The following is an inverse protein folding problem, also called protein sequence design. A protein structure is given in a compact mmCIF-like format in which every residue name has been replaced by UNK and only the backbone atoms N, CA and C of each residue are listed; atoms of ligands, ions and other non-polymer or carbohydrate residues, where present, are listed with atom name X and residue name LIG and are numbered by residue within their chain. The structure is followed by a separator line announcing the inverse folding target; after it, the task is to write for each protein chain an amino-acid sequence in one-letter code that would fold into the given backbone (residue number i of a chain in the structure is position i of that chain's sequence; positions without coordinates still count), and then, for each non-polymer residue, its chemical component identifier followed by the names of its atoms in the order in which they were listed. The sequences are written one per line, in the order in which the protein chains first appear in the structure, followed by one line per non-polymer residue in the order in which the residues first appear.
data_IF_063569629732
#
_entry.id   IF_063569629732
#
_cell.length_a   1.000
_cell.length_b   1.000
_cell.length_c   1.000
_cell.angle_alpha   90.00
_cell.angle_beta   90.00
_cell.angle_gamma   90.00
#
_symmetry.space_group_name_H-M   'P 1'
#
loop_
_entity.id
_entity.type
_entity.pdbx_description
1 polymer ?
#
# COMPACT_ATOMS: atom_id res chain seq x y z
N UNK A 1 -6.39 38.83 8.24
CA UNK A 1 -6.09 37.55 8.42
C UNK A 1 -7.28 36.81 7.74
N UNK A 2 -7.52 36.38 7.00
CA UNK A 2 -8.56 35.43 6.26
C UNK A 2 -7.94 34.18 6.32
N UNK A 3 -8.64 33.81 7.69
CA UNK A 3 -9.04 32.05 7.20
C UNK A 3 -8.92 30.97 5.79
N UNK A 4 -8.42 31.13 5.13
CA UNK A 4 -8.28 29.76 3.71
C UNK A 4 -8.95 29.04 4.42
N UNK A 5 -10.76 29.08 3.96
CA UNK A 5 -11.24 27.72 3.51
C UNK A 5 -10.63 26.67 3.36
N UNK A 6 -10.13 25.32 3.93
CA UNK A 6 -9.16 24.56 3.77
C UNK A 6 -9.81 24.39 2.46
N UNK A 7 -9.67 24.61 1.08
CA UNK A 7 -9.93 23.96 0.17
C UNK A 7 -9.50 22.55 -0.24
N UNK A 8 -10.41 21.37 -0.41
CA UNK A 8 -10.12 20.22 -0.76
C UNK A 8 -10.19 19.27 -2.31
N UNK A 9 -9.73 18.78 -2.43
CA UNK A 9 -9.77 18.44 -3.43
C UNK A 9 -9.79 16.80 -3.71
N UNK A 10 -10.88 15.87 -4.76
CA UNK A 10 -10.81 14.60 -4.73
C UNK A 10 -10.25 13.58 -6.08
N UNK A 11 -9.31 13.30 -5.65
CA UNK A 11 -8.33 12.67 -6.82
C UNK A 11 -8.84 10.81 -6.36
N UNK A 12 -8.39 10.13 -7.96
CA UNK A 12 -8.11 8.84 -8.17
C UNK A 12 -6.81 8.67 -7.88
N UNK A 13 -6.61 7.56 -7.03
CA UNK A 13 -5.48 6.95 -6.69
C UNK A 13 -4.95 6.32 -8.08
N UNK A 14 -3.74 6.36 -8.16
CA UNK A 14 -2.57 5.89 -9.77
C UNK A 14 -1.52 5.18 -8.70
N UNK A 15 -0.47 4.12 -9.83
CA UNK A 15 0.59 3.43 -9.32
C UNK A 15 1.47 4.71 -9.93
N UNK A 16 2.86 4.62 -9.06
CA UNK A 16 3.41 5.49 -8.81
C UNK A 16 5.12 4.96 -9.28
N UNK A 17 5.64 5.80 -10.10
CA UNK A 17 6.48 5.13 -11.33
C UNK A 17 7.24 4.67 -10.28
N UNK A 18 8.39 3.91 -10.51
CA UNK A 18 10.09 3.05 -9.81
C UNK A 18 10.48 3.77 -8.99
N UNK A 19 11.05 5.57 -9.93
CA UNK A 19 11.45 6.17 -9.65
C UNK A 19 11.05 7.06 -8.28
N UNK A 20 10.19 6.60 -8.18
CA UNK A 20 9.20 7.60 -6.98
C UNK A 20 8.78 7.00 -5.80
N UNK A 21 8.86 5.48 -5.99
CA UNK A 21 8.61 4.54 -4.96
C UNK A 21 9.67 4.85 -3.37
N UNK A 22 9.39 4.61 -2.36
CA UNK A 22 9.81 5.04 -1.20
C UNK A 22 10.32 6.36 -0.73
N UNK A 23 10.02 7.54 -1.40
CA UNK A 23 10.48 8.59 -1.10
C UNK A 23 9.85 9.52 -0.76
N UNK A 24 8.32 8.99 -0.28
CA UNK A 24 7.06 9.84 0.59
C UNK A 24 6.75 11.25 -0.05
N UNK A 25 6.68 10.58 -2.12
CA UNK A 25 5.92 11.74 -2.82
C UNK A 25 4.87 11.37 -3.36
N UNK A 26 4.20 12.40 -3.51
CA UNK A 26 2.26 12.32 -4.41
C UNK A 26 2.71 13.20 -5.46
N UNK A 27 2.54 12.40 -6.29
CA UNK A 27 2.23 13.43 -7.90
C UNK A 27 1.30 13.68 -8.24
N UNK A 28 0.50 15.21 -8.42
CA UNK A 28 -0.70 15.45 -8.46
C UNK A 28 -0.87 16.39 -9.82
N UNK A 29 -1.61 16.22 -10.25
CA UNK A 29 -1.97 17.44 -11.43
C UNK A 29 -2.27 18.73 -11.22
N UNK A 30 -1.57 19.44 -11.91
CA UNK A 30 -1.02 21.15 -11.80
C UNK A 30 -2.40 22.06 -11.49
N UNK A 31 -2.99 21.46 -12.76
CA UNK A 31 -4.82 22.04 -12.10
C UNK A 31 -5.17 21.99 -10.91
N UNK A 32 -4.88 20.90 -10.13
CA UNK A 32 -5.04 19.99 -8.52
C UNK A 32 -4.72 20.89 -7.68
N UNK A 33 -3.40 21.33 -8.17
CA UNK A 33 -2.28 22.23 -7.29
C UNK A 33 -2.70 23.36 -7.36
N UNK A 34 -3.02 24.00 -8.50
CA UNK A 34 -3.63 25.39 -8.31
C UNK A 34 -4.67 25.59 -7.61
N UNK A 35 -5.58 24.75 -8.20
CA UNK A 35 -7.24 24.42 -6.93
C UNK A 35 -6.87 24.86 -5.71
N UNK A 36 -5.50 24.05 -5.27
CA UNK A 36 -5.78 24.09 -3.90
C UNK A 36 -4.60 25.22 -3.57
N UNK A 37 -4.39 25.96 -4.28
CA UNK A 37 -2.95 26.89 -3.65
C UNK A 37 -1.57 26.31 -3.26
N UNK A 38 -1.29 24.87 -4.02
CA UNK A 38 -0.18 24.08 -3.45
C UNK A 38 0.98 24.19 -4.74
N UNK A 39 2.03 24.08 -3.94
CA UNK A 39 3.25 24.61 -4.35
C UNK A 39 4.15 22.94 -4.45
N UNK A 40 5.61 23.06 -5.44
CA UNK A 40 5.89 21.87 -5.29
C UNK A 40 7.00 22.00 -4.06
N UNK A 41 7.12 20.51 -3.09
CA UNK A 41 7.80 20.73 -1.87
C UNK A 41 6.78 20.96 -1.06
N UNK A 42 5.66 21.60 -1.27
CA UNK A 42 4.62 21.31 -0.29
C UNK A 42 3.98 20.06 0.29
N UNK A 43 3.84 20.05 1.83
CA UNK A 43 3.12 18.98 2.16
C UNK A 43 1.42 18.73 2.38
N UNK A 44 1.02 17.40 2.00
CA UNK A 44 -0.21 17.81 1.49
C UNK A 44 -0.57 16.24 2.50
N UNK A 45 -1.68 16.38 3.08
CA UNK A 45 -2.93 15.29 3.83
C UNK A 45 -3.81 14.72 2.95
N UNK A 46 -3.25 12.98 2.92
CA UNK A 46 -4.16 12.41 2.43
C UNK A 46 -5.08 11.64 2.91
N UNK A 47 -6.36 11.68 2.81
CA UNK A 47 -7.10 11.03 3.63
C UNK A 47 -8.28 9.88 2.59
N UNK A 48 -7.61 8.77 2.99
CA UNK A 48 -8.51 7.59 3.00
C UNK A 48 -9.47 7.26 3.76
N UNK A 49 -9.52 5.40 3.95
CA UNK A 49 -9.54 5.44 5.41
C UNK A 49 -9.04 5.74 6.58
N UNK A 50 -7.87 5.41 6.37
CA UNK A 50 -6.57 6.32 7.29
C UNK A 50 -6.29 7.57 6.92
N UNK A 51 -5.86 8.72 7.39
CA UNK A 51 -5.00 9.64 7.09
C UNK A 51 -3.57 9.67 7.24
N UNK A 52 -2.62 10.26 6.12
CA UNK A 52 -1.04 9.94 6.09
C UNK A 52 -0.84 11.57 5.33
N UNK A 53 0.48 11.32 5.14
CA UNK A 53 1.12 12.73 4.15
C UNK A 53 2.12 12.44 3.21
N UNK A 54 2.15 12.84 2.45
CA UNK A 54 3.17 13.22 1.18
C UNK A 54 3.36 14.75 0.66
N UNK A 55 4.92 14.51 0.37
CA UNK A 55 5.03 15.45 -0.42
C UNK A 55 4.84 16.06 -1.69
N UNK A 56 3.99 17.48 -2.37
CA UNK A 56 3.64 17.44 -3.14
C UNK A 56 4.79 17.36 -4.27
N UNK A 57 4.48 16.82 -5.68
CA UNK A 57 5.16 16.76 -6.85
C UNK A 57 4.21 17.32 -7.88
N UNK A 58 4.79 17.70 -8.83
CA UNK A 58 3.60 18.08 -10.12
C UNK A 58 4.01 16.59 -11.09
N UNK A 59 2.83 16.51 -11.12
CA UNK A 59 2.18 15.08 -12.10
C UNK A 59 3.00 15.23 -13.34
N UNK A 60 3.07 13.81 -13.95
CA UNK A 60 3.73 13.57 -15.45
C UNK A 60 2.58 14.51 -16.27
N UNK A 61 3.23 15.11 -17.52
CA UNK A 61 2.07 15.95 -18.50
C UNK A 61 1.22 14.82 -19.25
N UNK A 62 1.45 13.68 -19.27
CA UNK A 62 0.11 12.62 -19.63
C UNK A 62 -0.38 12.37 -18.98
N UNK A 63 -0.26 12.51 -17.55
CA UNK A 63 -1.57 12.39 -16.18
C UNK A 63 -2.44 14.45 -16.41
N UNK A 64 -2.13 15.19 -16.76
CA UNK A 64 -3.18 16.40 -16.94
C UNK A 64 -4.27 16.18 -17.18
N UNK A 65 -5.14 17.07 -16.77
CA UNK A 65 -6.54 16.94 -16.72
C UNK A 65 -6.87 15.55 -16.47
N UNK A 66 -6.57 14.50 -15.63
CA UNK A 66 -7.40 13.50 -15.26
C UNK A 66 -7.67 12.90 -14.19
N UNK A 67 -7.61 14.46 -13.16
CA UNK A 67 -7.89 13.87 -11.71
C UNK A 67 -7.60 12.57 -11.36
N UNK A 68 -5.59 12.61 -10.88
CA UNK A 68 -5.31 11.33 -10.55
C UNK A 68 -4.00 12.02 -9.90
N UNK A 69 -3.57 11.21 -8.72
CA UNK A 69 -2.84 11.11 -7.49
C UNK A 69 -2.08 10.41 -7.67
N UNK A 70 -0.56 10.01 -7.95
CA UNK A 70 0.22 8.66 -7.92
C UNK A 70 0.91 8.86 -7.16
N UNK A 71 1.17 8.15 -5.75
CA UNK A 71 1.47 7.38 -4.86
C UNK A 71 1.78 5.87 -4.76
N UNK A 72 2.95 6.10 -4.00
CA UNK A 72 3.32 4.39 -3.95
C UNK A 72 2.25 3.56 -3.06
N UNK A 73 2.91 2.12 -2.73
CA UNK A 73 2.63 1.23 -2.03
C UNK A 73 2.39 1.87 -0.37
N UNK A 74 3.68 2.55 -0.10
CA UNK A 74 3.97 2.77 0.72
C UNK A 74 2.80 4.03 1.42
N UNK A 75 2.56 4.81 0.45
CA UNK A 75 1.50 6.03 0.96
C UNK A 75 -0.21 5.66 0.93
N UNK A 76 -0.15 4.63 -0.08
CA UNK A 76 -1.42 3.65 -0.49
C UNK A 76 -1.54 2.55 0.93
N UNK A 77 -0.72 2.17 1.14
CA UNK A 77 -1.00 1.47 2.77
C UNK A 77 -0.98 2.79 3.57
N UNK A 78 -0.87 3.33 4.32
CA UNK A 78 -0.40 4.58 5.18
C UNK A 78 -2.17 4.78 5.02
N UNK A 79 -2.24 5.45 4.09
CA UNK A 79 -4.02 5.92 3.77
C UNK A 79 -5.34 4.81 3.76
N UNK A 80 -4.66 3.49 4.02
CA UNK A 80 -5.20 2.33 3.78
C UNK A 80 -6.58 2.40 2.53
N UNK A 81 -5.89 2.80 1.12
CA UNK A 81 -6.29 2.58 0.13
C UNK A 81 -5.69 1.74 -1.36
N UNK A 82 -6.39 1.61 -2.18
CA UNK A 82 -5.69 0.89 -2.91
C UNK A 82 -5.75 1.79 -4.36
N UNK A 83 -5.75 1.04 -5.33
CA UNK A 83 -5.59 1.97 -6.92
C UNK A 83 -6.92 1.95 -7.10
N UNK A 84 -7.30 3.31 -7.83
CA UNK A 84 -8.57 3.95 -8.04
C UNK A 84 -9.03 3.92 -7.30
N UNK A 85 -9.15 3.70 -6.28
CA UNK A 85 -9.78 4.57 -4.90
C UNK A 85 -9.55 5.85 -5.06
N UNK A 86 -10.83 6.62 -4.45
CA UNK A 86 -10.49 8.43 -4.59
C UNK A 86 -10.57 8.54 -3.19
N UNK A 87 -9.56 9.67 -2.88
CA UNK A 87 -8.78 10.14 -1.79
C UNK A 87 -8.67 11.41 -1.62
N UNK A 88 -9.24 12.34 -0.46
CA UNK A 88 -9.15 13.80 -0.69
C UNK A 88 -8.01 14.14 0.23
N UNK A 89 -7.64 15.27 -0.63
CA UNK A 89 -6.34 16.02 -0.68
C UNK A 89 -6.54 17.54 0.04
N UNK A 90 -5.75 17.51 0.74
CA UNK A 90 -5.95 18.97 1.21
C UNK A 90 -4.14 19.31 2.24
N UNK A 91 -4.02 20.62 1.82
CA UNK A 91 -2.51 21.36 2.26
C UNK A 91 -2.97 20.86 3.77
N UNK A 92 -1.03 20.38 4.26
CA UNK A 92 -1.18 19.70 5.85
C UNK A 92 -0.75 21.12 6.70
N UNK A 93 -0.75 20.84 7.89
CA UNK A 93 -0.49 21.63 9.29
C UNK A 93 0.90 21.36 9.57
N UNK A 94 2.51 20.99 8.70
CA UNK A 94 3.17 20.70 9.27
C UNK A 94 4.34 21.30 10.31
N UNK A 95 4.89 20.66 10.72
CA UNK A 95 5.96 21.60 10.93
C UNK A 95 7.54 20.78 11.52
N UNK A 96 8.64 21.23 11.44
CA UNK A 96 9.81 20.39 11.69
C UNK A 96 10.24 19.52 12.86
N UNK A 97 10.37 17.98 12.49
CA UNK A 97 10.13 17.35 13.98
C UNK A 97 11.56 17.26 14.91
N UNK A 98 11.17 17.53 16.25
CA UNK A 98 12.36 17.44 17.12
C UNK A 98 12.82 16.36 17.37
N UNK A 99 11.95 15.26 17.34
CA UNK A 99 12.00 13.96 17.65
C UNK A 99 11.14 13.29 16.77
N UNK A 100 11.59 12.10 16.24
CA UNK A 100 10.63 10.84 15.71
C UNK A 100 11.16 9.44 16.60
N UNK A 101 10.05 8.99 17.09
CA UNK A 101 10.55 7.19 17.15
C UNK A 101 9.80 6.14 15.82
N UNK A 102 10.76 4.87 15.62
CA UNK A 102 10.75 4.88 14.84
C UNK A 102 10.45 3.02 15.49
N UNK A 103 9.82 2.21 14.93
CA UNK A 103 9.92 0.61 15.64
C UNK A 103 10.30 -0.08 14.24
N UNK A 104 11.21 -0.82 14.64
CA UNK A 104 11.06 -1.78 13.28
C UNK A 104 9.98 -2.86 13.11
N UNK A 105 9.63 -3.42 11.72
CA UNK A 105 8.72 -4.36 11.68
C UNK A 105 9.34 -5.69 11.44
N UNK A 106 10.88 -6.00 11.63
CA UNK A 106 11.26 -7.16 11.75
C UNK A 106 12.39 -7.15 12.70
N UNK A 107 13.15 -8.12 13.67
CA UNK A 107 14.07 -8.05 14.96
C UNK A 107 15.25 -7.74 13.82
N UNK A 108 15.68 -5.88 14.38
CA UNK A 108 16.60 -5.51 13.93
C UNK A 108 17.95 -5.49 15.69
N UNK A 109 18.86 -5.84 15.06
CA UNK A 109 20.07 -5.99 15.82
C UNK A 109 21.54 -4.38 15.81
N UNK A 110 20.40 -3.57 15.44
CA UNK A 110 21.30 -2.25 14.97
C UNK A 110 21.47 -1.45 16.25
N UNK A 111 22.66 -0.91 16.25
CA UNK A 111 23.29 0.33 17.04
C UNK A 111 24.19 1.62 16.88
N UNK A 112 23.29 2.12 16.99
CA UNK A 112 24.16 3.59 16.37
C UNK A 112 23.44 3.47 15.04
N UNK A 113 22.31 3.26 14.46
CA UNK A 113 22.05 3.49 12.91
C UNK A 113 21.00 4.87 13.02
N UNK A 114 20.90 4.94 14.16
CA UNK A 114 19.62 6.43 14.23
C UNK A 114 20.55 7.79 13.62
N UNK A 115 21.63 8.26 12.98
CA UNK A 115 21.78 9.45 12.71
C UNK A 115 21.97 8.67 11.01
N UNK A 116 22.04 7.29 10.66
CA UNK A 116 22.10 6.93 9.12
C UNK A 116 20.64 7.38 8.77
N UNK A 117 19.66 6.63 9.72
CA UNK A 117 18.42 6.47 9.21
C UNK A 117 17.74 8.30 9.13
N UNK A 118 18.21 8.92 10.17
CA UNK A 118 17.54 10.50 10.09
C UNK A 118 18.34 10.70 9.02
N UNK A 119 19.11 10.68 8.22
CA UNK A 119 19.78 11.13 6.70
C UNK A 119 19.20 10.37 6.15
N UNK A 120 18.70 9.25 5.71
CA UNK A 120 17.73 8.95 4.47
C UNK A 120 16.39 9.48 4.77
N UNK A 121 15.46 9.61 5.90
CA UNK A 121 14.18 10.29 6.21
C UNK A 121 14.51 11.94 5.76
N UNK A 122 15.83 12.46 5.77
CA UNK A 122 15.07 13.84 5.83
C UNK A 122 14.57 14.57 4.45
N UNK A 123 13.83 15.42 4.74
CA UNK A 123 12.87 16.38 4.05
C UNK A 123 12.08 15.23 3.60
N UNK A 124 11.40 14.01 4.34
CA UNK A 124 10.32 13.26 3.99
C UNK A 124 9.51 13.42 5.20
N UNK A 125 7.86 14.19 5.02
CA UNK A 125 6.79 13.69 6.06
C UNK A 125 6.25 12.62 6.65
N UNK A 126 5.89 12.87 7.39
CA UNK A 126 5.63 11.70 8.29
C UNK A 126 4.56 11.84 9.56
N UNK A 127 3.29 11.12 9.48
CA UNK A 127 2.66 11.25 10.82
C UNK A 127 2.67 9.79 11.71
N UNK A 128 2.34 9.70 13.15
CA UNK A 128 2.11 8.58 13.55
C UNK A 128 1.50 7.52 13.05
N UNK A 129 1.59 6.19 13.25
CA UNK A 129 1.38 5.28 12.37
C UNK A 129 1.79 5.13 11.29
N UNK A 130 2.64 5.58 10.26
CA UNK A 130 2.81 5.71 8.96
C UNK A 130 3.92 4.71 9.38
N UNK A 131 3.96 3.73 8.11
CA UNK A 131 4.94 3.02 7.56
C UNK A 131 5.71 3.51 6.67
N UNK A 132 7.22 3.40 6.61
CA UNK A 132 8.17 4.36 6.30
C UNK A 132 9.56 3.36 6.09
N UNK A 133 9.93 3.02 4.68
CA UNK A 133 11.03 2.36 4.00
C UNK A 133 12.37 2.96 4.59
N UNK A 134 13.62 2.05 5.20
CA UNK A 134 14.40 2.55 5.30
C UNK A 134 15.64 1.74 4.24
N UNK A 135 16.08 1.71 3.69
CA UNK A 135 17.16 0.85 2.88
C UNK A 135 18.36 0.77 3.68
N UNK A 136 18.81 -0.75 4.36
CA UNK A 136 19.65 -0.70 4.96
C UNK A 136 20.15 -1.75 4.60
N UNK A 137 21.78 -1.93 4.11
CA UNK A 137 22.60 -2.99 3.85
C UNK A 137 22.20 -3.56 2.88
N UNK A 138 21.42 -2.83 1.98
CA UNK A 138 20.84 -3.76 0.54
C UNK A 138 19.44 -4.03 0.59
N UNK A 139 19.10 -4.12 1.71
CA UNK A 139 17.59 -4.36 2.07
C UNK A 139 16.71 -3.10 2.56
N UNK A 140 15.27 -3.38 2.38
CA UNK A 140 14.11 -2.36 2.45
C UNK A 140 13.57 -2.80 3.82
N UNK A 141 13.57 -2.25 4.88
CA UNK A 141 13.27 -2.96 6.61
C UNK A 141 11.99 -1.33 6.58
N UNK A 142 10.89 -2.14 6.71
CA UNK A 142 9.63 -1.39 7.06
C UNK A 142 9.85 -0.80 8.89
N UNK A 143 9.71 0.39 8.89
CA UNK A 143 9.60 1.01 10.02
C UNK A 143 8.24 1.51 10.43
N UNK A 144 7.69 1.51 11.60
CA UNK A 144 6.33 2.44 11.64
C UNK A 144 6.74 3.54 12.48
N UNK A 145 6.04 4.52 12.40
CA UNK A 145 6.26 5.97 13.41
C UNK A 145 5.57 5.47 14.22
N UNK A 146 5.59 5.71 15.46
CA UNK A 146 5.41 5.13 16.81
C UNK A 146 4.87 6.87 18.03
N UNK A 147 5.77 7.95 17.15
CA UNK A 147 5.72 8.95 18.40
C UNK A 147 6.33 10.14 17.27
N UNK A 148 5.68 11.12 17.47
CA UNK A 148 6.21 12.18 16.86
C UNK A 148 6.75 13.76 17.75
N UNK A 149 7.15 14.24 17.49
CA UNK A 149 7.33 15.71 18.67
C UNK A 149 7.86 16.85 17.92
N UNK A 150 7.34 17.72 17.59
CA UNK A 150 6.05 18.53 18.80
C UNK A 150 4.25 16.85 18.32
N UNK A 151 3.88 16.97 19.37
CA UNK A 151 2.07 16.32 19.74
C UNK A 151 1.42 17.04 18.22
N UNK A 152 1.57 17.29 16.93
CA UNK A 152 1.18 17.92 15.66
C UNK A 152 0.67 16.10 14.78
N UNK A 153 -0.50 16.74 13.84
CA UNK A 153 -1.35 15.86 13.28
C UNK A 153 0.33 14.89 12.18
N UNK A 154 1.11 16.16 11.74
CA UNK A 154 2.43 15.49 10.46
C UNK A 154 3.79 16.45 10.83
N UNK A 155 4.89 16.40 10.88
CA UNK A 155 5.77 16.68 10.73
C UNK A 155 7.26 16.09 9.54
N UNK A 156 7.70 17.40 9.62
CA UNK A 156 8.83 17.15 8.20
C UNK A 156 10.38 16.42 9.06
N UNK A 157 10.76 15.45 8.73
CA UNK A 157 12.08 15.22 9.07
C UNK A 157 13.70 16.22 8.70
N UNK A 158 13.86 16.54 9.88
CA UNK A 158 14.85 17.61 9.22
C UNK A 158 16.22 17.10 9.37
N UNK A 159 17.24 18.16 9.09
CA UNK A 159 19.34 17.98 9.63
C UNK A 159 19.03 17.32 11.10
N UNK A 160 18.15 18.52 12.01
CA UNK A 160 18.37 18.34 13.31
C UNK A 160 17.62 17.42 14.29
N UNK A 161 16.34 16.91 13.69
CA UNK A 161 15.32 16.14 14.26
C UNK A 161 16.26 14.76 14.74
N UNK A 162 16.07 14.51 16.22
CA UNK A 162 16.83 12.89 17.04
C UNK A 162 15.31 12.34 16.74
N UNK A 163 16.36 11.04 15.57
CA UNK A 163 15.45 9.84 15.60
C UNK A 163 15.73 9.13 16.63
N UNK A 164 14.88 8.25 16.79
CA UNK A 164 15.34 6.55 17.96
C UNK A 164 14.20 5.87 17.21
N UNK A 165 15.34 4.76 17.71
CA UNK A 165 15.09 3.31 17.37
C UNK A 165 14.03 2.49 18.87
N UNK A 166 12.99 2.48 18.37
CA UNK A 166 12.26 1.68 19.84
C UNK A 166 12.32 0.16 19.56
N UNK A 167 11.83 -0.45 20.07
CA UNK A 167 11.51 -2.05 20.28
C UNK A 167 10.63 -2.65 19.17
N UNK A 168 10.84 -3.83 18.38
CA UNK A 168 9.84 -4.13 17.41
C UNK A 168 8.71 -4.00 17.83
N UNK A 169 7.69 -3.83 16.53
CA UNK A 169 6.27 -3.73 16.41
C UNK A 169 5.56 -4.79 16.07
N UNK A 170 5.45 -5.92 17.00
CA UNK A 170 4.86 -7.12 16.46
C UNK A 170 3.60 -6.27 15.11
N UNK A 171 4.19 -6.67 13.87
CA UNK A 171 2.98 -7.05 12.58
C UNK A 171 1.51 -7.61 12.94
N UNK A 172 0.35 -6.96 13.14
CA UNK A 172 -1.21 -7.53 13.80
C UNK A 172 -0.96 -9.29 12.90
N UNK A 173 -1.33 -10.28 13.70
CA UNK A 173 -1.37 -11.61 13.00
C UNK A 173 -2.08 -11.35 11.82
N UNK A 174 -1.70 -11.64 10.34
CA UNK A 174 -2.41 -11.83 9.15
C UNK A 174 -2.09 -10.87 8.34
N UNK A 175 -1.09 -9.86 8.33
CA UNK A 175 -1.02 -9.03 7.51
C UNK A 175 0.04 -10.01 6.14
N UNK A 176 -0.54 -9.76 5.33
CA UNK A 176 0.66 -10.07 4.19
C UNK A 176 1.60 -9.56 3.61
N UNK A 177 2.38 -10.44 3.62
CA UNK A 177 4.05 -9.77 3.17
C UNK A 177 3.56 -8.71 1.91
N UNK A 178 4.44 -7.64 2.15
CA UNK A 178 4.23 -6.41 1.50
C UNK A 178 4.56 -6.64 -0.28
N UNK A 179 3.97 -6.55 -0.75
CA UNK A 179 4.21 -7.20 -2.36
C UNK A 179 3.17 -6.42 -2.81
N UNK A 180 3.49 -4.76 -3.88
CA UNK A 180 2.72 -4.21 -4.41
C UNK A 180 3.09 -4.45 -5.77
N UNK A 181 2.55 -4.08 -7.03
CA UNK A 181 2.51 -4.35 -8.49
C UNK A 181 4.10 -3.35 -8.84
N UNK A 182 4.56 -2.48 -8.06
CA UNK A 182 5.45 -1.78 -8.90
C UNK A 182 6.56 -2.57 -8.21
N UNK A 183 6.70 -4.02 -6.99
CA UNK A 183 7.75 -4.46 -6.94
C UNK A 183 7.90 -5.95 -7.66
N UNK A 184 6.57 -6.05 -8.46
CA UNK A 184 7.07 -7.56 -10.11
C UNK A 184 7.35 -6.65 -11.20
N UNK A 185 8.69 -7.01 -11.33
CA UNK A 185 9.60 -6.75 -12.92
C UNK A 185 8.74 -7.89 -14.01
N UNK A 186 8.63 -7.20 -15.37
CA UNK A 186 8.31 -7.94 -16.36
C UNK A 186 7.48 -8.57 -16.75
N UNK A 187 6.05 -8.04 -15.56
CA UNK A 187 4.85 -9.02 -15.79
C UNK A 187 3.62 -8.18 -16.29
N UNK A 188 3.87 -6.80 -16.86
CA UNK A 188 3.01 -5.73 -16.91
C UNK A 188 1.72 -6.04 -17.73
N UNK A 189 1.74 -7.29 -18.76
CA UNK A 189 0.41 -7.86 -19.41
C UNK A 189 -0.59 -8.79 -18.50
N UNK A 190 0.37 -9.24 -17.40
CA UNK A 190 -0.42 -10.28 -16.71
C UNK A 190 -0.64 -9.70 -15.08
N UNK A 191 -0.55 -8.58 -15.28
CA UNK A 191 -0.66 -7.80 -13.96
C UNK A 191 -2.01 -6.83 -14.41
N UNK A 192 -1.76 -6.51 -15.55
CA UNK A 192 -3.38 -6.06 -15.59
C UNK A 192 -3.92 -6.77 -16.44
N UNK A 193 -3.90 -7.62 -16.84
CA UNK A 193 -4.87 -9.18 -17.04
C UNK A 193 -5.86 -9.27 -15.28
N UNK A 194 -4.86 -9.33 -14.58
CA UNK A 194 -5.38 -9.90 -13.22
C UNK A 194 -6.34 -8.48 -12.30
N UNK A 195 -5.55 -7.66 -12.69
CA UNK A 195 -6.16 -6.19 -12.37
C UNK A 195 -7.52 -6.59 -12.98
N UNK A 196 -8.07 -6.74 -14.10
CA UNK A 196 -9.12 -6.39 -14.86
C UNK A 196 -10.21 -7.76 -14.51
N UNK A 197 -9.77 -8.63 -14.16
CA UNK A 197 -10.33 -10.37 -13.70
C UNK A 197 -10.74 -9.95 -12.26
N UNK A 198 -9.88 -9.26 -11.45
CA UNK A 198 -9.67 -9.53 -10.08
C UNK A 198 -10.07 -8.16 -9.25
N UNK A 199 -9.34 -7.23 -9.54
CA UNK A 199 -9.09 -5.93 -8.93
C UNK A 199 -10.67 -4.96 -9.45
N UNK A 200 -11.06 -5.30 -10.84
CA UNK A 200 -12.14 -4.59 -11.41
C UNK A 200 -13.79 -5.02 -10.69
N UNK A 201 -14.03 -6.16 -10.55
CA UNK A 201 -14.94 -6.35 -10.08
C UNK A 201 -15.14 -6.61 -8.87
N UNK A 202 -14.02 -6.04 -7.94
CA UNK A 202 -14.20 -6.14 -6.42
C UNK A 202 -14.28 -4.65 -6.23
N UNK A 203 -13.58 -3.73 -6.99
CA UNK A 203 -14.20 -2.14 -6.72
C UNK A 203 -15.11 -1.81 -7.40
N UNK A 204 -15.36 -1.96 -8.68
CA UNK A 204 -16.52 -1.17 -9.22
C UNK A 204 -17.71 -2.59 -10.04
N UNK A 205 -18.54 -3.11 -8.77
CA UNK A 205 -19.45 -4.19 -9.51
C UNK A 205 -20.44 -3.43 -9.69
N UNK A 206 -20.80 -2.03 -9.89
CA UNK A 206 -21.67 -1.18 -10.43
C UNK A 206 -21.06 -1.46 -11.95
N UNK A 207 -20.18 -1.94 -12.41
CA UNK A 207 -20.02 -1.65 -13.97
C UNK A 207 -20.49 -3.27 -14.21
N UNK A 208 -19.94 -4.32 -13.82
CA UNK A 208 -20.62 -5.50 -14.66
C UNK A 208 -22.12 -5.61 -14.03
N UNK A 209 -22.65 -5.22 -12.91
CA UNK A 209 -24.20 -4.70 -13.02
C UNK A 209 -24.95 -4.21 -14.39
N UNK A 210 -24.43 -3.00 -14.58
CA UNK A 210 -24.67 -2.38 -15.91
C UNK A 210 -24.54 -3.03 -17.27
N UNK A 211 -23.32 -3.55 -17.32
CA UNK A 211 -23.07 -4.17 -18.52
C UNK A 211 -24.24 -5.64 -18.62
N UNK A 212 -24.40 -6.23 -17.54
CA UNK A 212 -25.36 -7.59 -17.27
C UNK A 212 -24.13 -8.47 -17.97
N UNK A 213 -23.17 -8.26 -17.40
CA UNK A 213 -22.34 -9.77 -17.16
C UNK A 213 -21.69 -9.99 -15.75
N UNK A 214 -21.35 -11.19 -15.97
CA UNK A 214 -20.87 -11.44 -14.56
C UNK A 214 -19.60 -11.59 -14.46
N UNK A 215 -18.82 -11.30 -13.31
CA UNK A 215 -17.58 -11.31 -13.41
C UNK A 215 -16.55 -12.88 -13.01
N UNK A 216 -15.36 -12.87 -13.69
CA UNK A 216 -14.77 -14.40 -13.67
C UNK A 216 -14.57 -14.92 -12.21
N UNK A 217 -14.73 -15.40 -11.72
CA UNK A 217 -15.18 -16.31 -10.46
C UNK A 217 -13.90 -17.26 -9.93
N UNK A 218 -12.63 -17.23 -11.09
CA UNK A 218 -11.57 -17.99 -10.55
C UNK A 218 -10.97 -17.62 -11.65
N UNK A 219 -9.24 -17.33 -11.16
CA UNK A 219 -8.27 -17.02 -12.21
C UNK A 219 -7.12 -18.23 -12.15
N UNK A 220 -6.75 -19.45 -13.10
CA UNK A 220 -5.37 -19.88 -12.96
C UNK A 220 -4.27 -19.05 -13.75
N UNK A 221 -3.24 -19.16 -12.84
CA UNK A 221 -1.83 -18.69 -12.89
C UNK A 221 -1.09 -19.79 -13.94
N UNK A 222 -0.60 -19.53 -14.38
CA UNK A 222 0.54 -20.91 -15.10
C UNK A 222 1.39 -20.72 -15.70
N UNK A 223 2.65 -21.37 -15.00
CA UNK A 223 3.85 -20.88 -16.35
C UNK A 223 4.88 -21.57 -15.38
N UNK A 224 6.51 -21.74 -15.52
CA UNK A 224 7.35 -22.04 -15.09
C UNK A 224 7.25 -21.77 -13.79
N UNK A 225 7.88 -22.58 -12.95
CA UNK A 225 8.45 -21.79 -11.37
C UNK A 225 9.57 -21.10 -10.92
N UNK A 226 9.08 -19.98 -10.11
CA UNK A 226 10.18 -18.90 -10.08
C UNK A 226 9.80 -17.90 -11.15
N UNK A 227 8.63 -17.78 -11.51
CA UNK A 227 7.95 -16.63 -12.72
C UNK A 227 7.14 -15.86 -11.36
N UNK A 228 7.34 -15.90 -10.48
CA UNK A 228 6.05 -14.76 -9.63
C UNK A 228 4.83 -14.88 -9.41
N UNK A 229 4.59 -15.80 -9.48
CA UNK A 229 2.79 -16.12 -9.61
C UNK A 229 2.43 -15.80 -8.56
N UNK A 230 3.29 -16.38 -6.97
CA UNK A 230 2.51 -16.67 -5.75
C UNK A 230 3.00 -14.88 -5.04
N UNK A 231 3.90 -14.26 -5.64
CA UNK A 231 4.26 -13.00 -5.47
C UNK A 231 3.10 -11.85 -5.96
N UNK A 232 2.92 -12.04 -7.19
CA UNK A 232 2.14 -11.57 -8.27
C UNK A 232 0.13 -11.70 -7.58
N UNK A 233 -0.35 -12.67 -6.78
CA UNK A 233 -1.33 -13.27 -5.84
C UNK A 233 -1.24 -12.14 -4.52
N UNK A 234 -0.04 -12.11 -4.14
CA UNK A 234 0.20 -11.40 -3.06
C UNK A 234 -0.52 -9.47 -2.92
N UNK A 235 0.23 -9.49 -4.47
CA UNK A 235 0.10 -7.76 -4.71
C UNK A 235 -1.15 -7.27 -5.15
N UNK A 236 -2.31 -8.15 -5.90
CA UNK A 236 -3.29 -8.15 -6.07
C UNK A 236 -4.27 -8.27 -4.68
N UNK A 237 -3.88 -9.16 -3.67
CA UNK A 237 -4.40 -9.03 -2.66
C UNK A 237 -4.11 -7.62 -1.25
N UNK A 238 -3.20 -7.63 -1.86
CA UNK A 238 -2.59 -5.69 -0.91
C UNK A 238 -3.22 -4.54 -2.10
N UNK A 239 -3.22 -4.88 -2.95
CA UNK A 239 -3.94 -3.65 -3.42
C UNK A 239 -5.40 -3.38 -3.76
N UNK A 240 -6.04 -4.37 -3.50
CA UNK A 240 -7.62 -4.97 -3.29
C UNK A 240 -8.44 -4.64 -2.13
N UNK A 241 -6.97 -3.85 -1.24
CA UNK A 241 -7.69 -4.28 0.15
C UNK A 241 -8.51 -5.17 0.97
N UNK A 242 -8.89 -6.71 0.03
CA UNK A 242 -9.44 -7.90 0.40
C UNK A 242 -8.97 -9.03 1.16
N UNK A 243 -9.49 -9.30 1.93
CA UNK A 243 -9.27 -10.32 3.06
C UNK A 243 -8.29 -11.33 2.37
N UNK A 244 -7.16 -12.19 2.54
CA UNK A 244 -6.71 -13.04 1.83
C UNK A 244 -6.25 -14.13 2.38
N UNK A 245 -6.55 -15.29 1.65
CA UNK A 245 -6.41 -16.41 2.59
C UNK A 245 -5.39 -17.18 1.07
N UNK A 246 -4.53 -17.46 2.18
CA UNK A 246 -3.41 -18.56 0.94
C UNK A 246 -3.11 -20.02 1.78
N UNK A 247 -3.64 -20.64 0.67
CA UNK A 247 -3.54 -22.11 1.06
C UNK A 247 -2.21 -22.44 -0.28
N UNK A 248 -1.54 -23.84 0.64
CA UNK A 248 -0.65 -24.77 -0.35
C UNK A 248 -1.70 -25.49 -0.94
N UNK A 249 -1.71 -26.89 -1.90
CA UNK A 249 -2.03 -27.31 -2.51
C UNK A 249 -1.49 -29.14 -1.08
N UNK A 250 -0.09 -29.21 -1.06
CA UNK A 250 0.02 -30.06 -0.42
C UNK A 250 -0.10 -29.72 1.47
N UNK A 251 -0.54 -28.68 1.80
CA UNK A 251 -0.68 -27.93 3.28
C UNK A 251 -2.67 -29.01 3.81
N UNK A 252 -3.15 -29.47 2.25
CA UNK A 252 -4.40 -29.44 2.41
C UNK A 252 -4.39 -31.12 2.49
N UNK A 253 -3.94 -31.73 1.47
CA UNK A 253 -3.94 -33.17 1.33
C UNK A 253 -3.66 -33.76 3.05
N UNK A 254 -4.26 -33.71 3.87
CA UNK A 254 -4.28 -34.83 5.04
C UNK A 254 -4.00 -36.14 4.60
N UNK A 255 -3.68 -37.23 5.35
CA UNK A 255 -3.16 -38.43 5.11
C UNK A 255 -4.92 -39.32 5.55
N UNK A 256 -5.72 -38.57 5.98
CA UNK A 256 -7.07 -39.13 6.85
C UNK A 256 -8.14 -38.67 5.82
N UNK A 257 -9.15 -39.42 5.30
CA UNK A 257 -9.97 -39.41 4.10
C UNK A 257 -11.28 -38.15 4.97
N UNK A 258 -11.40 -37.18 4.30
CA UNK A 258 -12.64 -36.53 4.66
C UNK A 258 -12.22 -34.96 5.83
N UNK A 259 -10.86 -34.97 6.01
CA UNK A 259 -10.60 -33.81 6.59
C UNK A 259 -9.97 -32.98 5.87
N UNK A 260 -9.47 -32.92 4.89
CA UNK A 260 -8.95 -31.97 3.66
C UNK A 260 -10.23 -31.30 2.87
N UNK A 261 -11.47 -32.02 2.67
CA UNK A 261 -12.98 -31.18 2.16
C UNK A 261 -13.33 -30.39 3.51
N UNK A 262 -13.32 -31.04 4.61
CA UNK A 262 -13.50 -30.01 5.63
C UNK A 262 -12.92 -28.34 6.32
N UNK A 263 -11.82 -29.04 6.10
CA UNK A 263 -10.60 -27.42 5.37
C UNK A 263 -11.21 -26.57 4.73
N UNK A 264 -11.30 -27.52 3.30
CA UNK A 264 -11.54 -26.56 2.15
C UNK A 264 -12.93 -25.86 2.45
N UNK A 265 -13.78 -26.60 2.94
CA UNK A 265 -15.07 -25.94 3.21
C UNK A 265 -15.20 -24.71 4.67
N UNK A 266 -13.93 -25.04 5.05
CA UNK A 266 -13.85 -24.04 6.35
C UNK A 266 -13.73 -22.54 5.97
N UNK A 267 -12.46 -23.19 5.13
CA UNK A 267 -11.47 -21.68 4.54
C UNK A 267 -12.82 -20.95 3.31
N UNK A 268 -13.41 -21.96 2.74
CA UNK A 268 -14.48 -20.85 1.93
C UNK A 268 -15.70 -20.34 2.51
N UNK A 269 -15.99 -20.57 3.81
CA UNK A 269 -17.16 -19.68 4.88
C UNK A 269 -16.44 -18.74 5.55
N UNK A 270 -15.17 -18.89 5.70
CA UNK A 270 -14.24 -17.46 6.26
C UNK A 270 -13.86 -16.83 5.40
N UNK A 271 -14.03 -17.08 4.00
CA UNK A 271 -13.52 -16.41 2.91
C UNK A 271 -15.41 -15.26 3.06
N UNK A 272 -16.33 -15.85 2.76
CA UNK A 272 -17.56 -15.50 2.63
C UNK A 272 -18.21 -14.75 3.51
N UNK A 273 -17.28 -14.71 5.00
CA UNK A 273 -17.78 -13.94 5.76
C UNK A 273 -16.78 -12.98 5.99
N UNK A 274 -15.69 -13.07 5.17
CA UNK A 274 -14.82 -11.74 5.23
C UNK A 274 -14.90 -10.88 3.98
N UNK A 275 -15.70 -11.31 3.40
CA UNK A 275 -16.06 -10.74 1.67
C UNK A 275 -15.95 -9.00 2.00
N UNK A 276 -14.77 -8.32 1.18
CA UNK A 276 -14.35 -9.05 -0.26
C UNK A 276 -13.45 -9.81 0.18
N UNK A 277 -12.88 -11.18 -0.43
CA UNK A 277 -11.84 -11.87 -0.21
C UNK A 277 -11.47 -12.45 -1.27
N UNK A 278 -9.91 -12.79 -1.41
CA UNK A 278 -9.10 -13.34 -2.29
C UNK A 278 -8.70 -14.67 -1.59
N UNK A 279 -9.42 -15.98 -2.05
CA UNK A 279 -8.82 -17.07 -1.65
C UNK A 279 -7.14 -17.78 -2.49
N UNK A 280 -6.34 -17.82 -2.47
CA UNK A 280 -5.29 -18.37 -3.20
C UNK A 280 -4.79 -19.37 -3.27
N UNK A 281 -4.94 -20.00 -3.82
CA UNK A 281 -4.48 -22.21 -3.50
C UNK A 281 -3.44 -22.11 -4.79
N UNK A 282 -2.39 -22.15 -3.98
CA UNK A 282 -0.98 -22.44 -4.39
C UNK A 282 -0.91 -23.85 -4.71
N UNK A 283 -0.19 -24.54 -6.23
CA UNK A 283 0.23 -26.17 -6.12
C UNK A 283 -1.60 -26.21 -6.53
N UNK A 284 -2.42 -26.09 -6.73
CA UNK A 284 -3.39 -26.42 -6.93
C UNK A 284 -3.51 -28.11 -7.82
N UNK A 285 -2.14 -28.05 -8.69
CA UNK A 285 -2.61 -29.69 -9.59
C UNK A 285 -2.05 -30.77 -8.24
N UNK A 286 -1.81 -30.25 -6.96
CA UNK A 286 -1.47 -31.04 -5.73
C UNK A 286 -3.03 -31.67 -5.69
N UNK A 287 -4.05 -31.13 -5.84
CA UNK A 287 -5.28 -31.35 -5.48
C UNK A 287 -6.36 -31.73 -6.47
N UNK A 288 -6.10 -30.69 -7.59
CA UNK A 288 -7.18 -31.40 -8.73
C UNK A 288 -5.96 -31.69 -9.72
N UNK A 289 -5.78 -33.09 -10.06
CA UNK A 289 -4.16 -33.25 -11.26
C UNK A 289 -5.01 -33.71 -12.54
#
# INVERSE_FOLDING_TARGET
MTDKVSSSIILRVAEARARDVGRGIARIDPVAMSQLSISTGDVIEIIGKRKTVAICWPGYPEDYGKGIIRIDGYIRRNASVGIDDKVTIKLAKVRNAEKVVLAPTEPLRLVGAEDYIRQLLEGRAVTKGDYVPVGIMGRTIDFVVTSIHPPVDAVIVGPETQVVIGEKVEKAPGEIPRVTYEDIGGLKEAIQKIREMVELPLKHPELFERLGIEPPKGVLLYGPPGCGKTLLAKAVANETNAHFISISGPEIMSKFYGESEQRLREIFEEAKKNAPSIIFIDEIDAIAP
#
